data_IF_678104115520
#
_entry.id   IF_678104115520
#
_cell.length_a   1.000
_cell.length_b   1.000
_cell.length_c   1.000
_cell.angle_alpha   90.00
_cell.angle_beta   90.00
_cell.angle_gamma   90.00
#
_symmetry.space_group_name_H-M   'P 1'
#
loop_
_entity.id
_entity.type
_entity.pdbx_description
1 polymer ?
#
# COMPACT_ATOMS: atom_id res chain seq x y z
N UNK A 1 -0.21 -0.44 -12.81
CA UNK A 1 -0.88 -1.76 -12.92
C UNK A 1 0.06 -2.01 -14.08
N UNK A 2 0.56 -3.69 -13.99
CA UNK A 2 0.93 -4.62 -13.96
C UNK A 2 0.67 -6.15 -14.21
N UNK A 3 0.37 -6.77 -15.12
CA UNK A 3 -0.23 -8.15 -14.27
C UNK A 3 0.70 -9.01 -14.69
N UNK A 4 0.83 -10.18 -13.64
CA UNK A 4 1.97 -11.45 -13.16
C UNK A 4 0.83 -12.00 -13.14
N UNK A 5 1.81 -13.26 -12.91
CA UNK A 5 0.91 -14.91 -12.53
C UNK A 5 -0.29 -15.15 -11.93
N UNK A 6 0.18 -14.28 -10.34
CA UNK A 6 -0.30 -14.03 -9.39
C UNK A 6 -1.72 -13.41 -9.22
N UNK A 7 -1.38 -12.41 -10.52
CA UNK A 7 -2.88 -11.27 -10.37
C UNK A 7 -2.12 -10.09 -10.80
N UNK A 8 -3.17 -9.01 -10.76
CA UNK A 8 -2.64 -7.77 -11.02
C UNK A 8 -2.33 -7.29 -9.63
N UNK A 9 -0.62 -6.34 -9.87
CA UNK A 9 -0.40 -5.54 -9.21
C UNK A 9 -0.17 -3.97 -9.95
N UNK A 10 -0.17 -3.18 -8.67
CA UNK A 10 0.34 -1.48 -9.00
C UNK A 10 1.84 -1.53 -7.92
N UNK A 11 2.46 -0.45 -8.42
CA UNK A 11 3.68 -0.80 -7.63
C UNK A 11 3.88 1.09 -7.56
N UNK A 12 4.02 1.75 -6.18
CA UNK A 12 4.40 2.84 -5.80
C UNK A 12 5.42 2.89 -4.60
N UNK A 13 6.27 3.77 -5.16
CA UNK A 13 8.05 4.16 -5.03
C UNK A 13 8.42 5.42 -3.76
N UNK A 14 8.46 5.51 -2.88
CA UNK A 14 7.88 7.06 -2.54
C UNK A 14 9.28 6.70 -1.69
N UNK A 15 10.87 8.13 -1.65
CA UNK A 15 11.67 8.31 -0.52
C UNK A 15 11.02 8.96 0.47
N UNK A 16 11.08 8.15 1.55
CA UNK A 16 10.44 8.69 3.00
C UNK A 16 11.94 9.51 3.46
N UNK A 17 12.87 9.83 3.21
CA UNK A 17 14.07 10.67 3.90
C UNK A 17 13.99 12.09 2.87
N UNK A 18 13.74 12.19 2.07
CA UNK A 18 13.21 13.46 0.94
C UNK A 18 12.13 14.00 1.76
N UNK A 19 11.20 13.62 2.20
CA UNK A 19 9.74 14.91 2.66
C UNK A 19 10.43 15.42 3.45
N UNK A 20 9.66 16.89 3.44
CA UNK A 20 9.67 17.58 4.23
C UNK A 20 9.49 17.06 5.54
N UNK A 21 10.43 17.91 6.93
CA UNK A 21 10.21 17.70 7.98
C UNK A 21 8.46 17.98 8.39
N UNK A 22 7.70 18.68 7.48
CA UNK A 22 6.64 18.51 8.69
C UNK A 22 5.46 17.46 7.84
N UNK A 23 6.31 16.67 7.35
CA UNK A 23 5.09 15.52 6.68
C UNK A 23 5.19 14.93 7.87
N UNK A 24 4.14 13.85 8.74
CA UNK A 24 4.31 13.12 9.82
C UNK A 24 3.90 11.68 9.24
N UNK A 25 2.83 12.04 8.16
CA UNK A 25 2.48 10.53 7.89
C UNK A 25 2.30 10.61 6.16
N UNK A 26 2.51 9.09 5.57
CA UNK A 26 1.99 9.06 3.84
C UNK A 26 1.17 8.05 4.08
N UNK A 27 0.01 8.14 3.29
CA UNK A 27 -1.40 7.35 3.59
C UNK A 27 -1.28 6.29 2.27
N UNK A 28 -1.62 4.95 2.55
CA UNK A 28 -1.59 4.50 1.11
C UNK A 28 -3.02 4.17 1.14
N UNK A 29 -3.69 4.40 -0.17
CA UNK A 29 -4.93 4.50 -0.71
C UNK A 29 -5.29 3.92 -1.79
N UNK A 30 -6.31 2.89 -1.76
CA UNK A 30 -6.35 2.53 -3.26
C UNK A 30 -8.09 2.83 -3.58
N UNK A 31 -8.66 2.93 -4.67
CA UNK A 31 -9.83 3.43 -5.42
C UNK A 31 -10.13 2.33 -6.90
N UNK A 32 -11.11 2.08 -6.93
CA UNK A 32 -11.84 1.17 -7.97
C UNK A 32 -13.04 1.95 -8.93
N UNK A 33 -12.41 2.56 -10.08
CA UNK A 33 -13.79 2.84 -10.94
C UNK A 33 -14.45 1.73 -11.96
N UNK A 34 -15.44 0.97 -10.71
CA UNK A 34 -16.40 0.32 -11.52
C UNK A 34 -16.86 -1.07 -10.47
N UNK A 35 -16.48 -1.75 -9.62
CA UNK A 35 -16.55 -2.34 -8.36
C UNK A 35 -15.91 -2.32 -7.29
N UNK A 36 -16.69 -2.61 -6.39
CA UNK A 36 -16.67 -2.39 -4.86
C UNK A 36 -15.60 -3.40 -4.71
N UNK A 37 -14.67 -2.93 -3.52
CA UNK A 37 -13.41 -4.15 -3.01
C UNK A 37 -13.97 -5.62 -3.02
N UNK A 38 -15.28 -5.96 -2.31
CA UNK A 38 -15.42 -6.96 -1.88
C UNK A 38 -15.64 -8.17 -2.68
N UNK A 39 -15.66 -7.33 -4.41
CA UNK A 39 -15.14 -8.14 -5.37
C UNK A 39 -14.04 -8.30 -5.76
N UNK A 40 -13.11 -7.91 -5.00
CA UNK A 40 -11.37 -7.93 -4.93
C UNK A 40 -10.91 -9.10 -4.27
N UNK A 41 -10.52 -10.13 -4.74
CA UNK A 41 -10.07 -11.18 -3.93
C UNK A 41 -8.97 -11.02 -3.29
N UNK A 42 -8.38 -11.55 -2.38
CA UNK A 42 -6.73 -11.47 -1.60
C UNK A 42 -6.19 -9.68 -1.90
N UNK A 43 -7.01 -9.11 -1.77
CA UNK A 43 -5.80 -7.54 -1.84
C UNK A 43 -5.40 -7.88 -0.70
N UNK A 44 -4.09 -7.18 -1.13
CA UNK A 44 -2.75 -7.15 -0.25
C UNK A 44 -1.81 -5.79 -0.65
N UNK A 45 -1.20 -5.70 1.01
CA UNK A 45 -0.27 -4.40 0.77
C UNK A 45 0.54 -5.39 1.28
N UNK A 46 2.26 -5.16 0.01
CA UNK A 46 3.46 -5.93 0.39
C UNK A 46 4.09 -4.74 -0.19
N UNK A 47 5.03 -4.52 1.43
CA UNK A 47 5.79 -3.60 1.61
C UNK A 47 7.40 -3.59 1.25
N UNK A 48 8.04 -3.14 0.35
CA UNK A 48 9.69 -3.20 0.03
C UNK A 48 10.51 -2.40 0.73
N UNK A 49 11.68 -2.41 0.64
CA UNK A 49 12.75 -1.74 0.89
C UNK A 49 13.21 -1.39 -1.13
N UNK A 50 12.93 -0.79 -1.09
CA UNK A 50 13.25 0.12 -2.91
C UNK A 50 14.92 -0.42 -3.16
N UNK A 51 15.82 0.38 -2.07
CA UNK A 51 17.39 -0.22 -1.88
C UNK A 51 17.66 -1.57 -2.85
N UNK A 52 16.37 -2.87 -2.70
CA UNK A 52 16.99 -4.27 -2.81
C UNK A 52 15.47 -4.55 -3.33
N UNK A 53 16.01 -4.79 -4.45
CA UNK A 53 15.24 -5.02 -6.02
C UNK A 53 14.34 -6.42 -6.12
N UNK A 54 15.40 -7.22 -5.26
CA UNK A 54 14.71 -8.71 -5.18
C UNK A 54 14.41 -9.39 -3.93
N UNK A 55 14.31 -8.62 -2.77
CA UNK A 55 14.30 -9.09 -1.40
C UNK A 55 12.92 -9.42 -0.94
N UNK A 56 12.50 -10.30 0.05
CA UNK A 56 11.07 -10.45 0.45
C UNK A 56 10.51 -9.48 1.07
N UNK A 57 9.35 -9.17 1.06
CA UNK A 57 8.64 -7.83 1.86
C UNK A 57 8.70 -7.76 3.29
N UNK A 58 9.13 -6.90 3.46
CA UNK A 58 9.24 -6.22 4.69
C UNK A 58 7.95 -6.32 5.64
N UNK A 59 7.06 -6.36 5.14
CA UNK A 59 5.90 -6.30 5.79
C UNK A 59 4.71 -7.16 4.91
N UNK A 60 3.59 -7.62 5.21
CA UNK A 60 2.66 -8.17 3.94
C UNK A 60 1.15 -7.97 5.10
N UNK A 61 0.10 -6.80 4.06
CA UNK A 61 -1.14 -6.48 4.99
C UNK A 61 -2.38 -6.79 4.18
N UNK A 62 -3.42 -7.75 4.54
CA UNK A 62 -4.29 -8.15 3.99
C UNK A 62 -5.28 -6.94 4.53
N UNK A 63 -5.57 -6.55 2.91
CA UNK A 63 -6.67 -5.50 3.29
C UNK A 63 -8.51 -6.14 3.33
N UNK A 64 -9.14 -5.78 3.64
CA UNK A 64 -10.42 -6.16 3.70
C UNK A 64 -11.59 -5.14 4.35
N UNK A 65 -12.44 -4.58 2.53
CA UNK A 65 -13.58 -3.88 2.96
C UNK A 65 -14.19 -4.53 4.22
N UNK A 66 -15.18 -3.26 5.19
CA UNK A 66 -15.55 -3.49 6.19
C UNK A 66 -17.23 -3.41 6.10
N UNK A 67 -17.95 -3.29 4.81
CA UNK A 67 -19.09 -2.96 4.31
C UNK A 67 -19.64 -3.34 3.45
N UNK A 68 -18.27 -3.96 2.37
CA UNK A 68 -18.36 -4.22 0.64
C UNK A 68 -18.70 -3.29 0.02
N UNK A 69 -18.99 -2.25 0.67
CA UNK A 69 -19.54 -1.44 -0.69
C UNK A 69 -18.44 -0.26 -1.09
N UNK A 70 -17.32 0.01 0.02
CA UNK A 70 -16.03 0.52 -0.52
C UNK A 70 -15.75 0.25 -2.09
N UNK A 71 -15.78 1.83 -3.17
CA UNK A 71 -14.78 1.87 -3.76
C UNK A 71 -13.82 2.51 -3.72
N UNK A 72 -13.33 2.78 -2.56
CA UNK A 72 -12.55 3.64 -2.19
C UNK A 72 -11.89 3.06 -0.55
N UNK A 73 -10.38 2.45 -0.76
CA UNK A 73 -10.36 2.47 0.96
C UNK A 73 -8.54 2.87 1.35
N UNK A 74 -8.61 3.53 2.51
CA UNK A 74 -7.02 2.93 3.22
C UNK A 74 -6.63 2.10 3.39
N UNK A 75 -5.35 1.98 2.61
CA UNK A 75 -4.88 0.13 3.00
C UNK A 75 -3.50 0.08 3.78
N UNK A 76 -3.29 1.31 4.33
CA UNK A 76 -2.54 1.38 5.34
C UNK A 76 -1.54 2.77 5.42
N UNK A 77 -0.63 3.14 6.36
CA UNK A 77 0.11 4.41 6.57
C UNK A 77 1.79 3.77 6.78
N UNK A 78 2.38 5.00 6.53
CA UNK A 78 3.68 5.43 6.90
C UNK A 78 3.69 7.02 7.88
N UNK A 79 3.98 6.48 9.48
CA UNK A 79 4.35 7.50 9.93
C UNK A 79 5.74 7.72 10.85
N UNK A 80 5.84 9.12 11.01
CA UNK A 80 7.19 9.06 11.76
C UNK A 80 7.16 8.77 12.97
N UNK A 81 8.02 7.91 13.89
CA UNK A 81 8.13 7.49 15.50
C UNK A 81 9.78 7.42 15.78
N UNK A 82 9.98 8.57 16.36
CA UNK A 82 11.61 8.83 16.87
C UNK A 82 12.17 9.51 15.18
N UNK A 83 13.53 8.54 15.19
CA UNK A 83 14.33 9.26 13.98
C UNK A 83 13.82 8.60 12.59
N UNK A 84 12.61 7.90 12.47
CA UNK A 84 12.40 6.71 11.71
C UNK A 84 11.14 6.73 11.44
N UNK A 85 10.69 6.41 10.08
CA UNK A 85 8.94 5.82 9.68
C UNK A 85 9.08 4.03 10.03
N UNK A 86 7.60 3.89 10.14
CA UNK A 86 6.91 2.82 10.77
C UNK A 86 5.71 2.43 10.22
#
# INVERSE_FOLDING_TARGET
KRSVPEGLTDTVEADLGALDASVDQVVIAASSDGAAFEQVPDLRILLFDAAFADGEPLAVFDVRPETGEETAIICGELYRRGEGWK
#
